data_IF_202202042038
#
_entry.id   IF_202202042038
#
_cell.length_a   1.000
_cell.length_b   1.000
_cell.length_c   1.000
_cell.angle_alpha   90.00
_cell.angle_beta   90.00
_cell.angle_gamma   90.00
#
_symmetry.space_group_name_H-M   'P 1'
#
loop_
_entity.id
_entity.type
_entity.pdbx_description
1 polymer ?
#
# COMPACT_ATOMS: atom_id res chain seq x y z
N UNK A 1 6.68 -34.42 13.88
CA UNK A 1 5.67 -33.83 12.83
C UNK A 1 5.34 -32.24 13.44
N UNK A 2 5.69 -31.43 12.91
CA UNK A 2 5.52 -30.04 13.12
C UNK A 2 3.84 -30.04 13.01
N UNK A 3 3.63 -29.27 14.64
CA UNK A 3 1.31 -29.36 14.44
C UNK A 3 1.75 -27.66 13.54
N UNK A 4 0.59 -28.21 12.23
CA UNK A 4 0.48 -27.05 11.36
C UNK A 4 -0.77 -26.69 12.80
N UNK A 5 -0.60 -25.50 13.37
CA UNK A 5 -1.39 -24.55 13.66
C UNK A 5 -2.28 -24.31 12.63
N UNK A 6 -3.93 -24.44 12.90
CA UNK A 6 -4.79 -24.11 11.69
C UNK A 6 -4.59 -22.64 11.74
N UNK A 7 -5.04 -22.29 10.19
CA UNK A 7 -4.73 -21.28 9.90
C UNK A 7 -6.23 -20.62 10.36
N UNK A 8 -5.92 -19.23 11.49
CA UNK A 8 -7.12 -18.79 12.09
C UNK A 8 -7.32 -17.95 10.87
N UNK A 9 -8.37 -17.07 10.41
CA UNK A 9 -9.17 -16.59 9.58
C UNK A 9 -8.50 -15.19 10.35
N UNK A 10 -8.74 -13.90 10.11
CA UNK A 10 -9.12 -12.46 10.90
C UNK A 10 -11.03 -12.75 10.51
N UNK A 11 -11.24 -11.82 12.15
CA UNK A 11 -12.62 -12.13 12.03
C UNK A 11 -13.12 -10.64 13.36
N UNK A 12 -12.75 -9.65 12.04
CA UNK A 12 -12.62 -8.00 12.89
C UNK A 12 -14.60 -7.91 13.60
N UNK A 13 -14.47 -6.97 14.24
CA UNK A 13 -15.58 -6.43 14.61
C UNK A 13 -16.06 -5.38 14.27
N UNK A 14 -17.20 -4.51 14.09
CA UNK A 14 -17.66 -3.52 13.42
C UNK A 14 -16.89 -1.98 13.66
N UNK A 15 -16.12 -1.64 13.17
CA UNK A 15 -15.29 -0.78 13.14
C UNK A 15 -13.82 -1.03 13.30
N UNK A 16 -13.24 -2.23 13.47
CA UNK A 16 -12.28 -3.18 13.01
C UNK A 16 -11.96 -2.82 11.82
N UNK A 17 -10.46 -2.80 11.92
CA UNK A 17 -9.74 -2.81 10.37
C UNK A 17 -8.99 -4.16 10.85
N UNK A 18 -8.27 -4.98 9.59
CA UNK A 18 -7.33 -6.33 10.04
C UNK A 18 -6.36 -5.21 9.96
N UNK A 19 -4.85 -5.60 9.93
CA UNK A 19 -3.59 -4.91 9.83
C UNK A 19 -2.43 -5.99 10.04
N UNK A 20 -1.59 -6.07 8.78
CA UNK A 20 -0.73 -6.98 8.75
C UNK A 20 0.73 -6.26 9.28
N UNK A 21 1.39 -6.88 10.02
CA UNK A 21 2.85 -7.14 10.58
C UNK A 21 3.67 -6.35 9.28
N UNK A 22 3.73 -7.20 8.51
CA UNK A 22 4.49 -6.73 7.47
C UNK A 22 4.48 -5.39 6.73
N UNK A 23 2.76 -5.24 6.22
CA UNK A 23 2.52 -3.54 6.05
C UNK A 23 3.22 -2.65 6.82
N UNK A 24 3.49 -2.96 8.37
CA UNK A 24 3.63 -1.75 8.95
C UNK A 24 5.17 -1.50 8.90
N UNK A 25 5.80 -2.54 8.52
CA UNK A 25 7.56 -2.75 8.23
C UNK A 25 7.70 -1.99 6.63
N UNK A 26 6.77 -1.86 6.35
CA UNK A 26 6.30 -1.26 5.06
C UNK A 26 6.22 0.36 4.78
N UNK A 27 6.03 1.09 6.01
CA UNK A 27 5.38 2.38 5.95
C UNK A 27 3.86 2.51 5.98
N UNK A 28 3.21 1.70 6.50
CA UNK A 28 1.91 1.45 6.09
C UNK A 28 1.72 1.73 8.07
N UNK A 29 0.93 3.02 8.06
CA UNK A 29 0.54 3.38 9.77
C UNK A 29 -1.09 3.50 10.01
N UNK A 30 -1.52 2.86 10.58
CA UNK A 30 -3.18 3.15 10.85
C UNK A 30 -3.19 4.32 11.36
N UNK A 31 -4.64 4.80 10.57
CA UNK A 31 -5.75 4.49 9.75
C UNK A 31 -4.92 4.64 8.09
N UNK A 32 -4.32 4.72 7.90
CA UNK A 32 -3.33 4.73 6.86
C UNK A 32 -3.91 6.43 6.28
N UNK A 33 -2.82 6.88 5.27
CA UNK A 33 -2.93 8.10 4.90
C UNK A 33 -4.14 8.53 3.96
N UNK A 34 -4.03 9.50 3.60
CA UNK A 34 -5.35 9.90 2.99
C UNK A 34 -4.84 9.15 1.33
N UNK A 35 -4.25 9.68 1.07
CA UNK A 35 -3.58 8.54 -0.24
C UNK A 35 -3.69 7.40 -0.46
N UNK A 36 -3.07 6.53 0.62
CA UNK A 36 -3.21 5.36 0.93
C UNK A 36 -4.68 4.84 0.92
N UNK A 37 -5.58 5.02 1.39
CA UNK A 37 -6.91 5.11 1.65
C UNK A 37 -7.47 5.07 -0.04
N UNK A 38 -7.11 6.29 -0.32
CA UNK A 38 -7.90 6.81 -2.20
C UNK A 38 -7.47 5.94 -2.94
N UNK A 39 -6.14 5.23 -3.07
CA UNK A 39 -5.44 4.41 -3.80
C UNK A 39 -6.55 3.07 -3.41
N UNK A 40 -6.82 2.45 -2.19
CA UNK A 40 -7.70 1.32 -2.47
C UNK A 40 -9.44 1.43 -2.59
N UNK A 41 -9.46 2.47 -2.49
CA UNK A 41 -10.63 2.76 -2.67
C UNK A 41 -11.25 3.07 -3.98
N UNK A 42 -10.43 3.54 -4.99
CA UNK A 42 -10.50 3.20 -6.15
C UNK A 42 -10.50 2.27 -6.99
N UNK A 43 -10.22 1.24 -6.44
CA UNK A 43 -9.34 0.29 -6.86
C UNK A 43 -10.76 -1.00 -6.41
N UNK A 44 -11.15 -0.73 -5.46
CA UNK A 44 -11.58 -1.31 -4.41
C UNK A 44 -10.75 -2.34 -4.02
N UNK A 45 -9.85 -2.04 -3.59
CA UNK A 45 -9.18 -3.19 -2.86
C UNK A 45 -8.72 -2.44 -1.41
N UNK A 46 -8.85 -4.20 -0.40
CA UNK A 46 -8.71 -4.02 0.41
C UNK A 46 -7.21 -4.26 0.73
N UNK A 47 -6.66 -4.11 2.54
CA UNK A 47 -4.90 -3.93 2.63
C UNK A 47 -5.27 -5.55 2.62
N UNK A 48 -5.91 -5.93 2.54
CA UNK A 48 -5.42 -7.68 2.73
C UNK A 48 -5.31 -8.38 1.27
N UNK A 49 -5.73 -7.19 0.21
CA UNK A 49 -5.53 -7.93 -1.28
C UNK A 49 -4.11 -7.41 -1.92
N UNK A 50 -3.64 -6.92 -1.36
CA UNK A 50 -2.08 -6.00 -2.05
C UNK A 50 -0.67 -7.10 -0.93
N UNK A 51 -0.01 -6.83 -1.68
CA UNK A 51 1.47 -7.66 -0.60
C UNK A 51 2.72 -6.44 -0.14
N UNK A 52 3.06 -6.69 1.18
CA UNK A 52 3.99 -5.69 1.54
C UNK A 52 4.73 -4.71 0.63
N UNK A 53 5.02 -5.10 -0.54
CA UNK A 53 5.96 -4.33 -1.92
C UNK A 53 5.00 -3.18 -2.41
N UNK A 54 4.03 -3.86 -2.63
CA UNK A 54 2.55 -2.41 -3.05
C UNK A 54 2.94 -1.50 -2.23
N UNK A 55 2.38 -1.83 -0.98
CA UNK A 55 2.33 -0.90 0.55
C UNK A 55 3.61 -0.46 -0.01
N UNK A 56 4.71 -0.70 0.17
CA UNK A 56 5.83 0.57 0.37
C UNK A 56 5.69 1.22 -1.42
N UNK A 57 5.32 0.99 -2.74
CA UNK A 57 5.40 1.44 -3.56
C UNK A 57 4.57 2.86 -3.57
N UNK A 58 3.17 2.98 -2.46
CA UNK A 58 2.28 3.50 -2.58
C UNK A 58 2.86 4.43 -1.59
N UNK A 59 3.35 4.12 -0.35
CA UNK A 59 4.30 5.18 0.59
C UNK A 59 5.37 5.79 0.09
N UNK A 60 6.07 5.20 -0.88
CA UNK A 60 7.07 5.92 -1.39
C UNK A 60 6.46 7.03 -2.25
N UNK A 61 5.73 6.30 -3.41
CA UNK A 61 4.63 7.39 -3.70
C UNK A 61 4.63 8.69 -3.31
N UNK A 62 4.24 8.62 -1.86
CA UNK A 62 3.29 9.62 -1.06
C UNK A 62 4.48 10.71 -0.67
N UNK A 63 5.85 9.85 -0.34
CA UNK A 63 6.94 10.73 -0.07
C UNK A 63 7.50 11.37 -0.83
N UNK A 64 7.42 10.54 -2.45
CA UNK A 64 7.62 11.68 -3.60
C UNK A 64 7.26 12.93 -3.64
N UNK A 65 5.66 12.77 -3.70
CA UNK A 65 4.86 14.01 -3.95
C UNK A 65 5.52 15.08 -2.49
N UNK A 66 5.15 14.75 -1.54
CA UNK A 66 5.64 15.63 -0.85
C UNK A 66 6.78 16.39 -0.50
N UNK A 67 8.17 15.45 -0.29
CA UNK A 67 9.64 16.30 -0.07
C UNK A 67 9.99 16.30 -1.66
N UNK A 68 9.66 15.85 -2.51
CA UNK A 68 10.36 16.17 -4.18
C UNK A 68 9.71 16.99 -4.75
N UNK A 69 8.14 16.95 -5.03
CA UNK A 69 7.32 17.07 -5.95
C UNK A 69 6.65 19.02 -4.69
N UNK A 70 7.00 18.75 -3.92
CA UNK A 70 6.46 19.45 -2.70
C UNK A 70 4.53 19.67 -3.26
N UNK A 71 3.82 19.11 -3.55
CA UNK A 71 2.39 18.88 -3.65
C UNK A 71 1.74 17.53 -3.09
N UNK A 72 0.67 17.86 -2.72
CA UNK A 72 -0.11 16.53 -2.21
C UNK A 72 -0.26 15.00 -3.22
N UNK A 73 0.00 14.34 -2.87
CA UNK A 73 0.08 13.49 -3.31
C UNK A 73 -1.65 12.91 -4.31
N UNK A 74 -1.63 13.13 -5.58
CA UNK A 74 -3.05 12.52 -6.30
C UNK A 74 -3.33 11.00 -6.77
N UNK A 75 -4.13 10.76 -6.71
CA UNK A 75 -4.33 9.25 -7.48
C UNK A 75 -4.17 9.61 -8.86
N UNK A 76 -4.56 10.90 -9.73
CA UNK A 76 -4.03 10.83 -11.09
C UNK A 76 -2.55 10.71 -11.33
N UNK A 77 -1.81 11.75 -10.32
CA UNK A 77 -0.37 11.21 -10.61
C UNK A 77 -0.25 9.52 -10.38
N UNK A 78 -0.69 9.02 -9.45
CA UNK A 78 -0.63 7.54 -9.40
C UNK A 78 -0.51 7.04 -10.63
N UNK A 79 -2.12 6.86 -11.01
CA UNK A 79 -2.15 6.20 -12.33
C UNK A 79 -1.49 6.25 -13.51
N UNK A 80 -0.60 7.79 -13.46
CA UNK A 80 0.05 7.41 -14.60
C UNK A 80 1.55 6.87 -14.06
N UNK A 81 2.06 6.77 -12.67
CA UNK A 81 3.29 6.70 -12.69
C UNK A 81 3.35 5.17 -12.41
N UNK A 82 1.37 4.75 -11.54
CA UNK A 82 1.73 2.86 -11.61
C UNK A 82 0.68 2.21 -12.29
N UNK A 83 0.74 0.79 -12.14
CA UNK A 83 -0.43 0.36 -12.52
C UNK A 83 -0.82 -1.04 -11.92
N UNK A 84 -1.62 -1.84 -11.49
CA UNK A 84 -2.18 -2.51 -10.62
C UNK A 84 -2.04 -3.88 -11.69
N UNK A 85 -1.47 -4.93 -11.05
CA UNK A 85 -1.20 -6.44 -11.99
C UNK A 85 -2.29 -7.65 -11.07
N UNK A 86 -2.31 -8.38 -11.39
CA UNK A 86 -3.10 -9.97 -10.81
C UNK A 86 -1.50 -10.53 -10.18
N UNK A 87 -1.21 -11.36 -9.41
CA UNK A 87 -0.35 -12.35 -9.80
C UNK A 87 -1.37 -13.59 -9.63
N UNK A 88 -0.81 -14.31 -10.94
CA UNK A 88 -0.76 -15.58 -10.96
C UNK A 88 -1.47 -16.54 -9.93
N UNK A 89 -2.57 -17.05 -10.35
CA UNK A 89 -3.07 -17.74 -8.83
C UNK A 89 -2.56 -19.30 -8.57
N UNK A 90 -1.97 -19.36 -7.16
CA UNK A 90 -1.53 -20.63 -6.66
C UNK A 90 -2.24 -21.67 -7.29
N UNK A 91 -1.99 -22.68 -7.84
CA UNK A 91 -2.33 -23.77 -8.49
C UNK A 91 -3.17 -24.73 -7.82
N UNK A 92 -3.31 -24.18 -6.25
CA UNK A 92 -3.09 -24.97 -4.95
C UNK A 92 -4.64 -24.68 -4.31
N UNK A 93 -5.93 -24.47 -4.88
CA UNK A 93 -6.94 -24.61 -4.55
C UNK A 93 -7.06 -23.20 -3.49
N UNK A 94 -8.68 -22.96 -3.36
CA UNK A 94 -9.21 -21.68 -2.72
C UNK A 94 -8.91 -21.11 -1.33
N UNK A 95 -7.20 -20.98 -1.45
CA UNK A 95 -6.64 -19.83 -0.52
C UNK A 95 -7.33 -18.95 -0.22
N UNK A 96 -7.37 -17.99 1.05
CA UNK A 96 -7.92 -16.69 0.97
C UNK A 96 -6.76 -16.05 0.27
N UNK A 97 -7.11 -15.40 -1.26
CA UNK A 97 -6.00 -14.81 -1.70
C UNK A 97 -5.36 -13.11 -1.46
N UNK A 98 -4.83 -13.84 -0.09
CA UNK A 98 -4.30 -12.66 0.17
C UNK A 98 -3.14 -12.09 -0.85
N UNK A 99 -2.75 -11.02 -1.09
CA UNK A 99 -1.73 -10.27 -1.73
C UNK A 99 -2.11 -10.58 -3.43
N UNK A 100 -2.98 -11.08 -3.98
CA UNK A 100 -3.87 -11.49 -5.07
C UNK A 100 -3.01 -10.33 -5.90
N UNK A 101 -2.87 -9.02 -5.70
CA UNK A 101 -2.82 -7.63 -6.62
C UNK A 101 -0.96 -7.18 -5.83
N UNK A 102 -0.68 -7.29 -6.83
CA UNK A 102 0.76 -6.19 -7.28
C UNK A 102 0.43 -4.69 -7.89
N UNK A 103 1.06 -3.75 -7.27
CA UNK A 103 1.46 -2.42 -7.38
C UNK A 103 2.53 -2.41 -8.17
N UNK A 104 3.13 -2.36 -9.38
CA UNK A 104 4.05 -2.00 -9.86
C UNK A 104 3.95 -0.46 -10.56
N UNK A 105 5.21 0.00 -11.02
CA UNK A 105 5.55 0.87 -11.36
C UNK A 105 5.57 0.91 -13.35
N UNK A 106 4.93 1.94 -13.41
CA UNK A 106 5.00 1.57 -15.57
C UNK A 106 6.12 1.50 -15.85
N UNK A 107 6.86 1.00 -16.96
CA UNK A 107 7.96 0.24 -17.08
C UNK A 107 8.79 1.70 -17.95
N UNK A 108 7.98 2.96 -18.84
CA UNK A 108 8.15 4.13 -19.25
C UNK A 108 8.06 4.92 -18.48
N UNK A 109 7.51 5.09 -16.95
CA UNK A 109 7.60 6.04 -16.07
C UNK A 109 8.85 6.75 -15.52
N UNK A 110 8.54 8.19 -15.09
CA UNK A 110 9.67 8.66 -14.73
C UNK A 110 9.64 8.86 -13.05
N UNK A 111 9.16 7.72 -12.50
CA UNK A 111 9.29 7.35 -11.11
C UNK A 111 10.80 6.94 -10.50
N UNK A 112 11.69 7.65 -9.43
CA UNK A 112 12.41 7.08 -9.23
C UNK A 112 12.46 6.01 -8.65
N UNK A 113 12.92 4.98 -9.19
CA UNK A 113 12.54 3.35 -8.62
C UNK A 113 13.52 3.06 -7.93
N UNK A 114 13.65 2.29 -6.95
CA UNK A 114 14.43 0.82 -6.44
C UNK A 114 14.36 -0.18 -6.21
N UNK A 115 14.93 -0.93 -6.72
CA UNK A 115 14.19 -2.85 -6.32
C UNK A 115 13.87 -2.95 -5.10
N UNK A 116 12.90 -3.42 -4.06
CA UNK A 116 12.21 -3.28 -3.41
C UNK A 116 12.93 -5.05 -2.91
N UNK A 117 13.29 -5.47 -1.97
CA UNK A 117 13.93 -6.22 -0.77
C UNK A 117 13.21 -7.44 -1.54
N UNK A 118 13.25 -8.64 -1.41
CA UNK A 118 12.39 -9.95 -1.58
C UNK A 118 11.28 -9.95 -0.84
N UNK A 119 9.97 -10.01 -1.54
CA UNK A 119 8.92 -10.54 -0.66
C UNK A 119 8.82 -11.14 0.34
N UNK A 120 8.38 -10.84 1.68
CA UNK A 120 8.24 -11.69 3.16
C UNK A 120 7.57 -12.74 2.90
N UNK A 121 8.29 -14.07 3.01
CA UNK A 121 7.18 -15.07 2.79
C UNK A 121 6.62 -15.36 4.38
N UNK A 122 5.28 -15.57 4.20
CA UNK A 122 4.18 -15.66 5.33
C UNK A 122 3.51 -14.66 5.68
N UNK A 123 3.81 -13.00 5.32
CA UNK A 123 3.61 -11.61 5.74
C UNK A 123 2.23 -11.74 6.45
N UNK A 124 0.83 -12.46 5.38
CA UNK A 124 -0.36 -12.88 6.05
C UNK A 124 -0.57 -13.48 7.48
N UNK A 125 0.69 -14.02 8.03
CA UNK A 125 0.48 -14.64 9.10
C UNK A 125 0.40 -14.20 10.61
N UNK A 126 1.13 -12.65 10.01
CA UNK A 126 1.06 -11.96 11.27
C UNK A 126 0.01 -11.03 11.13
N UNK A 127 -0.95 -10.56 11.64
CA UNK A 127 -1.80 -9.92 11.79
C UNK A 127 -2.63 -9.36 13.04
N UNK A 128 -3.06 -8.04 13.29
CA UNK A 128 -3.87 -7.83 14.72
C UNK A 128 -4.95 -6.94 14.25
N UNK A 129 -5.85 -6.60 14.76
CA UNK A 129 -6.96 -5.40 14.96
C UNK A 129 -6.79 -4.07 15.20
N UNK A 130 -7.13 -3.31 14.34
CA UNK A 130 -6.89 -1.94 15.06
C UNK A 130 -8.29 -1.23 14.95
N UNK A 131 -9.03 -0.60 15.28
CA UNK A 131 -9.90 0.60 15.79
C UNK A 131 -9.43 1.16 14.13
N UNK A 132 -10.83 1.55 13.53
CA UNK A 132 -10.42 2.44 12.28
C UNK A 132 -10.84 3.81 12.97
N UNK A 133 -9.65 4.93 12.83
CA UNK A 133 -9.98 5.87 13.55
C UNK A 133 -10.13 7.31 12.53
N UNK A 134 -10.54 6.52 11.14
CA UNK A 134 -10.76 7.86 10.63
C UNK A 134 -11.71 9.09 10.42
N UNK A 135 -11.39 10.05 10.18
CA UNK A 135 -12.69 11.25 10.06
C UNK A 135 -13.43 10.66 9.46
N UNK A 136 -14.79 11.51 10.22
CA UNK A 136 -16.47 11.02 9.37
C UNK A 136 -16.25 12.13 8.01
N UNK A 137 -15.10 12.52 7.47
CA UNK A 137 -15.01 13.24 6.31
C UNK A 137 -14.31 12.73 4.95
N UNK A 138 -13.99 11.51 5.93
CA UNK A 138 -12.06 10.62 5.08
C UNK A 138 -13.19 9.69 4.60
N UNK A 139 -12.23 8.96 3.38
CA UNK A 139 -12.42 7.85 2.76
C UNK A 139 -12.41 6.70 4.07
N UNK A 140 -12.84 5.81 4.42
CA UNK A 140 -12.52 5.08 5.40
C UNK A 140 -11.65 3.90 4.96
N UNK A 141 -10.61 3.06 5.53
CA UNK A 141 -9.94 1.90 4.81
C UNK A 141 -10.72 1.20 5.12
N UNK A 142 -10.73 0.61 3.70
CA UNK A 142 -11.73 -1.00 3.15
C UNK A 142 -11.56 -1.77 4.16
N UNK A 143 -12.27 -2.25 4.73
CA UNK A 143 -12.42 -4.02 5.73
C UNK A 143 -12.01 -4.62 5.56
N UNK A 144 -11.95 -5.67 6.04
CA UNK A 144 -11.38 -7.17 6.26
C UNK A 144 -12.88 -7.30 5.51
N UNK A 145 -12.51 -8.44 4.31
CA UNK A 145 -13.81 -9.39 3.56
C UNK A 145 -13.32 -11.03 3.48
N UNK A 146 -13.84 -12.21 3.82
CA UNK A 146 -13.07 -12.91 3.69
C UNK A 146 -13.49 -13.49 2.42
N UNK A 147 -14.01 -13.06 1.26
CA UNK A 147 -14.12 -13.32 0.04
C UNK A 147 -13.46 -12.45 -1.20
N UNK A 148 -12.78 -12.80 -1.70
CA UNK A 148 -11.90 -12.38 -3.26
C UNK A 148 -12.55 -11.17 -3.73
N UNK A 149 -12.43 -10.10 -4.02
CA UNK A 149 -13.28 -9.08 -4.35
C UNK A 149 -13.06 -8.86 -5.97
N UNK A 150 -13.31 -9.00 -7.09
CA UNK A 150 -13.42 -8.54 -8.25
C UNK A 150 -13.09 -7.28 -8.44
N UNK A 151 -12.21 -6.85 -8.53
CA UNK A 151 -11.60 -5.04 -8.68
C UNK A 151 -13.05 -4.48 -9.75
N UNK A 152 -13.31 -3.47 -9.41
CA UNK A 152 -14.15 -3.03 -9.62
C UNK A 152 -13.79 -2.08 -11.84
N UNK A 153 -12.36 -1.66 -11.59
CA UNK A 153 -11.71 -0.39 -11.94
C UNK A 153 -10.72 -1.67 -12.58
N UNK A 154 -10.54 -1.18 -14.29
CA UNK A 154 -9.15 -1.85 -15.02
C UNK A 154 -7.75 -1.05 -14.43
N UNK A 155 -7.28 -2.51 -14.10
CA UNK A 155 -6.00 -2.34 -13.09
C UNK A 155 -4.64 -1.96 -13.87
N UNK A 156 -4.96 -1.88 -15.14
CA UNK A 156 -3.56 -1.70 -15.73
C UNK A 156 -4.05 -0.36 -17.04
N UNK A 157 -5.17 -0.01 -16.89
CA UNK A 157 -5.40 0.80 -17.90
C UNK A 157 -4.49 2.33 -17.68
N UNK A 158 -4.00 2.98 -19.04
CA UNK A 158 -3.63 4.17 -19.34
C UNK A 158 -4.28 5.41 -19.03
N UNK A 159 -3.64 6.50 -18.42
CA UNK A 159 -4.22 7.84 -18.52
C UNK A 159 -4.80 7.99 -20.15
N UNK A 160 -6.21 8.34 -19.92
CA UNK A 160 -6.56 9.14 -21.62
C UNK A 160 -5.64 10.66 -21.36
N UNK A 161 -5.36 10.93 -23.15
CA UNK A 161 -5.00 12.22 -23.11
C UNK A 161 -5.12 13.17 -22.14
N UNK A 162 -6.59 13.41 -21.84
CA UNK A 162 -7.01 14.30 -21.62
C UNK A 162 -6.67 14.70 -20.27
N UNK A 163 -6.72 13.03 -19.36
CA UNK A 163 -6.52 13.24 -17.89
C UNK A 163 -5.26 13.54 -17.70
N UNK A 164 -4.20 13.39 -18.47
CA UNK A 164 -2.95 13.41 -18.72
C UNK A 164 -2.65 15.00 -18.71
N UNK A 165 -3.37 15.55 -19.56
CA UNK A 165 -2.77 17.25 -19.92
C UNK A 165 -2.53 17.89 -18.11
N UNK A 166 -3.33 18.02 -17.15
CA UNK A 166 -2.90 18.86 -16.12
C UNK A 166 -1.86 18.20 -15.32
N UNK A 167 -1.28 16.91 -15.93
CA UNK A 167 -0.12 16.61 -15.25
C UNK A 167 1.07 16.71 -15.80
N UNK A 168 1.04 17.77 -16.96
CA UNK A 168 2.03 18.01 -17.51
C UNK A 168 3.12 18.72 -16.83
N UNK A 169 2.48 19.82 -16.02
CA UNK A 169 3.99 20.79 -15.75
C UNK A 169 4.14 19.35 -14.08
N UNK A 170 3.75 18.76 -13.48
CA UNK A 170 4.13 17.80 -12.15
C UNK A 170 5.26 17.30 -13.32
N UNK A 171 4.88 16.74 -14.40
CA UNK A 171 5.65 15.63 -15.16
C UNK A 171 7.21 16.16 -15.84
N UNK A 172 6.98 17.35 -15.73
CA UNK A 172 8.16 18.18 -16.27
C UNK A 172 8.90 18.50 -15.22
N UNK A 173 8.55 18.60 -13.87
CA UNK A 173 9.20 18.70 -12.81
C UNK A 173 10.22 17.65 -12.57
N UNK A 174 8.81 16.33 -12.61
CA UNK A 174 9.69 15.26 -12.16
C UNK A 174 11.09 14.62 -13.62
N UNK A 175 11.07 14.72 -14.85
CA UNK A 175 12.34 14.89 -15.57
C UNK A 175 12.88 15.95 -15.48
N UNK A 176 13.33 16.81 -14.61
CA UNK A 176 13.83 17.69 -14.44
C UNK A 176 14.71 17.63 -12.53
N UNK A 177 14.43 16.69 -12.12
CA UNK A 177 14.60 15.94 -10.80
C UNK A 177 15.65 15.13 -11.52
N UNK A 178 14.81 13.90 -12.04
CA UNK A 178 16.09 12.71 -12.51
C UNK A 178 16.87 13.04 -13.52
N UNK A 179 17.01 14.26 -14.40
CA UNK A 179 17.82 15.26 -15.04
C UNK A 179 18.89 15.40 -13.99
N UNK A 180 18.47 15.86 -12.63
CA UNK A 180 19.51 16.20 -11.65
C UNK A 180 20.35 15.09 -10.41
N UNK A 181 20.33 14.05 -11.35
CA UNK A 181 20.01 13.01 -10.53
C UNK A 181 19.51 11.95 -9.45
N UNK A 182 18.26 12.64 -9.12
CA UNK A 182 17.55 12.09 -8.20
C UNK A 182 17.42 10.25 -8.66
N UNK A 183 17.44 9.83 -7.89
CA UNK A 183 17.23 7.96 -8.26
C UNK A 183 16.85 7.48 -6.84
N UNK A 184 16.14 6.72 -7.07
CA UNK A 184 15.25 5.66 -6.49
C UNK A 184 15.91 5.03 -4.61
N UNK A 185 17.80 5.11 -4.64
CA UNK A 185 17.98 4.73 -3.31
C UNK A 185 17.43 5.87 -2.48
N UNK A 186 18.02 7.20 -3.32
CA UNK A 186 17.56 8.98 -2.21
C UNK A 186 16.31 8.65 -2.09
N UNK A 187 15.26 8.49 -2.37
CA UNK A 187 13.46 8.27 -2.45
C UNK A 187 13.72 7.76 -0.99
N UNK A 188 13.88 6.06 -1.37
CA UNK A 188 13.96 5.09 -0.39
C UNK A 188 14.98 5.83 1.30
N UNK A 189 15.59 6.22 1.23
CA UNK A 189 16.25 6.86 2.32
C UNK A 189 15.73 8.07 2.90
N UNK A 190 15.06 9.01 2.07
CA UNK A 190 13.92 9.62 2.96
C UNK A 190 12.80 9.02 3.37
N UNK A 191 12.26 8.08 2.87
CA UNK A 191 11.09 7.03 2.99
C UNK A 191 11.09 6.21 4.77
N UNK A 192 12.88 5.95 4.53
CA UNK A 192 13.07 4.93 6.06
C UNK A 192 12.90 6.02 6.77
N UNK A 193 13.63 7.04 6.70
CA UNK A 193 14.42 8.01 7.69
C UNK A 193 12.95 9.00 8.35
N UNK A 194 11.54 9.08 7.41
CA UNK A 194 10.81 9.83 7.94
C UNK A 194 9.44 9.13 8.22
N UNK A 195 9.16 7.85 7.72
CA UNK A 195 8.20 6.79 7.63
C UNK A 195 8.38 5.66 8.59
N UNK A 196 9.57 5.00 8.29
CA UNK A 196 9.98 3.45 8.68
C UNK A 196 10.21 3.85 10.30
N UNK A 197 11.46 5.02 10.60
CA UNK A 197 12.44 4.15 11.27
C UNK A 197 11.42 5.48 12.63
N UNK A 198 10.76 6.41 12.74
CA UNK A 198 9.92 7.04 13.54
C UNK A 198 8.73 5.97 13.75
N UNK A 199 8.47 5.50 13.16
CA UNK A 199 7.19 4.34 13.10
C UNK A 199 7.81 3.60 14.19
N UNK A 200 8.85 2.84 14.04
CA UNK A 200 9.53 1.65 14.87
C UNK A 200 9.68 2.20 16.17
N UNK A 201 10.30 3.45 16.52
CA UNK A 201 10.82 3.77 17.86
C UNK A 201 9.36 4.46 18.86
N UNK A 202 7.96 3.82 17.62
CA UNK A 202 6.57 4.85 18.76
C UNK A 202 5.90 3.37 18.80
N UNK A 203 6.14 2.02 19.17
CA UNK A 203 5.06 0.67 19.37
C UNK A 203 3.83 1.17 19.78
N UNK A 204 4.31 1.75 20.96
CA UNK A 204 2.46 2.11 21.56
C UNK A 204 1.95 3.79 20.88
N UNK A 205 2.15 4.01 19.79
CA UNK A 205 1.30 5.05 18.99
C UNK A 205 0.86 4.64 18.04
N UNK A 206 1.02 3.72 17.53
CA UNK A 206 0.63 3.10 15.99
C UNK A 206 -0.75 2.60 15.65
N UNK A 207 -1.30 1.74 17.10
CA UNK A 207 -2.31 1.28 16.89
C UNK A 207 -2.71 0.91 18.39
N UNK A 208 -4.34 0.78 18.76
CA UNK A 208 -4.58 0.59 20.12
C UNK A 208 -4.31 -0.69 19.94
N UNK A 209 -3.98 -1.90 20.74
CA UNK A 209 -3.81 -3.10 20.40
C UNK A 209 -5.58 -3.19 21.47
N UNK A 210 -6.07 -4.40 20.91
CA UNK A 210 -7.59 -4.30 21.49
C UNK A 210 -7.65 -5.39 22.79
N UNK A 211 -6.59 -6.38 22.93
CA UNK A 211 -6.28 -7.41 24.22
C UNK A 211 -6.93 -8.89 23.82
N UNK A 212 -6.98 -9.14 23.35
CA UNK A 212 -7.86 -9.97 22.32
C UNK A 212 -7.05 -11.40 22.25
N UNK A 213 -7.49 -12.09 22.95
CA UNK A 213 -6.80 -13.61 23.16
C UNK A 213 -6.54 -14.40 21.83
N UNK A 214 -7.29 -13.92 20.91
CA UNK A 214 -7.06 -14.77 19.38
C UNK A 214 -6.76 -14.08 18.80
N UNK A 215 -6.16 -12.69 18.86
CA UNK A 215 -4.71 -12.44 18.38
C UNK A 215 -3.32 -13.80 17.68
N UNK A 216 -2.98 -13.45 16.80
CA UNK A 216 -1.98 -14.22 16.24
C UNK A 216 -0.50 -13.96 17.15
#
# INVERSE_FOLDING_TARGET
MPLTRPKKRPQPRDGEVVIFADHMSRGFAPPGSKNFRDVLNFFDLRPQDIGPNSVSNICNFQVFCEVYLGEEPSLLLFRELFYLNRQNECANGPSLELGGISIQRRRDCLFPYAEPPSHPKHWNMTWFYCQDTSLADESPLPGFRPTRLEPTHPLSDKLTQAERQPLLPTINKIKALLGNGLNGIDLVRVWISWRVIPLSRRPGLMCEYTGRKDDP
#
